data_IF_981916814849
#
_entry.id   IF_981916814849
#
_cell.length_a   1.000
_cell.length_b   1.000
_cell.length_c   1.000
_cell.angle_alpha   90.00
_cell.angle_beta   90.00
_cell.angle_gamma   90.00
#
_symmetry.space_group_name_H-M   'P 1'
#
loop_
_entity.id
_entity.type
_entity.pdbx_description
1 polymer ?
#
# COMPACT_ATOMS: atom_id res chain seq x y z
N UNK A 1 16.77 -10.44 -10.64
CA UNK A 1 17.50 -9.47 -10.39
C UNK A 1 19.01 -9.24 -10.60
N UNK A 2 19.56 -10.01 -9.49
CA UNK A 2 20.90 -9.84 -9.55
C UNK A 2 21.68 -9.29 -11.00
N UNK A 3 21.26 -10.49 -11.59
CA UNK A 3 22.28 -10.23 -13.16
C UNK A 3 21.77 -8.99 -13.84
N UNK A 4 20.88 -8.49 -13.76
CA UNK A 4 20.13 -7.34 -14.09
C UNK A 4 21.08 -6.20 -13.52
N UNK A 5 20.93 -6.28 -12.20
CA UNK A 5 21.92 -5.14 -11.15
C UNK A 5 23.17 -5.07 -11.34
N UNK A 6 23.53 -6.08 -11.77
CA UNK A 6 25.47 -6.38 -12.64
C UNK A 6 25.24 -5.73 -13.66
N UNK A 7 24.79 -6.06 -14.46
CA UNK A 7 24.96 -5.71 -15.46
C UNK A 7 24.18 -3.64 -15.58
N UNK A 8 23.39 -3.42 -14.89
CA UNK A 8 23.21 -1.77 -15.31
C UNK A 8 24.12 -0.86 -13.87
N UNK A 9 24.38 -1.51 -13.07
CA UNK A 9 24.73 -0.73 -12.05
C UNK A 9 23.53 0.22 -11.19
N UNK A 10 24.37 0.85 -10.13
CA UNK A 10 23.59 1.88 -9.16
C UNK A 10 23.11 3.01 -10.46
N UNK A 11 23.60 3.38 -11.67
CA UNK A 11 23.21 4.25 -12.33
C UNK A 11 22.25 3.45 -12.84
N UNK A 12 22.37 2.53 -13.78
CA UNK A 12 20.97 2.31 -14.61
C UNK A 12 19.97 1.74 -13.67
N UNK A 13 20.27 1.07 -12.43
CA UNK A 13 19.04 0.92 -11.75
C UNK A 13 18.16 2.07 -10.93
N UNK A 14 19.35 3.41 -10.84
CA UNK A 14 18.28 4.33 -10.70
C UNK A 14 17.36 4.70 -11.89
N UNK A 15 17.92 4.56 -13.29
CA UNK A 15 17.27 4.78 -13.96
C UNK A 15 16.14 4.32 -14.17
N UNK A 16 15.95 3.08 -13.99
CA UNK A 16 14.86 1.89 -14.09
C UNK A 16 13.91 2.61 -13.40
N UNK A 17 14.87 2.92 -11.83
CA UNK A 17 13.71 3.52 -10.69
C UNK A 17 12.82 4.44 -11.49
N UNK A 18 13.54 5.64 -11.63
CA UNK A 18 12.77 6.82 -12.05
C UNK A 18 11.63 6.56 -13.05
N UNK A 19 12.39 5.75 -13.88
CA UNK A 19 10.71 5.21 -15.28
C UNK A 19 9.58 4.88 -14.60
N UNK A 20 9.79 3.57 -13.23
CA UNK A 20 8.99 3.02 -12.45
C UNK A 20 7.94 4.20 -11.68
N UNK A 21 8.60 5.34 -11.39
CA UNK A 21 8.19 6.27 -10.75
C UNK A 21 7.62 7.07 -11.38
N UNK A 22 7.66 7.54 -12.88
CA UNK A 22 6.72 8.43 -13.92
C UNK A 22 5.38 7.11 -14.18
N UNK A 23 5.56 5.95 -14.04
CA UNK A 23 3.77 5.30 -14.36
C UNK A 23 3.01 5.24 -12.90
N UNK A 24 4.19 5.57 -11.88
CA UNK A 24 3.40 5.92 -10.68
C UNK A 24 2.47 6.59 -10.53
N UNK A 25 3.08 7.96 -10.78
CA UNK A 25 2.55 8.89 -11.02
C UNK A 25 1.71 9.59 -11.89
N UNK A 26 1.57 8.91 -13.04
CA UNK A 26 0.39 8.69 -14.13
C UNK A 26 -1.07 8.05 -13.60
N UNK A 27 -0.33 6.97 -12.45
CA UNK A 27 -1.95 6.51 -11.81
C UNK A 27 -2.15 7.71 -10.80
N UNK A 28 -1.19 8.18 -10.30
CA UNK A 28 -1.87 9.23 -9.02
C UNK A 28 -2.75 10.07 -9.75
N UNK A 29 -2.07 10.74 -10.72
CA UNK A 29 -2.86 11.76 -11.15
C UNK A 29 -4.11 11.55 -11.29
N UNK A 30 -4.38 10.09 -11.95
CA UNK A 30 -5.56 9.21 -12.39
C UNK A 30 -6.40 8.94 -10.83
N UNK A 31 -6.13 8.44 -10.12
CA UNK A 31 -6.72 8.78 -8.61
C UNK A 31 -7.32 9.75 -8.18
N UNK A 32 -5.95 11.35 -8.40
CA UNK A 32 -6.37 12.27 -7.78
C UNK A 32 -8.06 12.76 -8.42
N UNK A 33 -8.43 12.16 -9.71
CA UNK A 33 -9.57 12.85 -10.24
C UNK A 33 -10.19 12.29 -9.85
N UNK A 34 -10.43 10.61 -9.62
CA UNK A 34 -10.98 9.95 -9.14
C UNK A 34 -11.60 10.44 -7.85
N UNK A 35 -10.87 10.70 -7.01
CA UNK A 35 -11.08 11.39 -5.38
C UNK A 35 -12.34 12.93 -6.00
N UNK A 36 -11.74 13.82 -6.79
CA UNK A 36 -11.95 14.89 -6.65
C UNK A 36 -13.86 14.51 -7.21
N UNK A 37 -13.85 13.93 -7.92
CA UNK A 37 -15.23 13.48 -8.41
C UNK A 37 -16.50 13.01 -7.24
N UNK A 38 -15.27 12.39 -6.37
CA UNK A 38 -16.13 11.73 -5.14
C UNK A 38 -16.27 12.89 -3.93
N UNK A 39 -15.30 14.18 -4.00
CA UNK A 39 -14.81 14.59 -2.81
C UNK A 39 -16.39 14.97 -1.91
N UNK A 40 -17.37 15.20 -2.13
CA UNK A 40 -18.34 15.66 -1.11
C UNK A 40 -18.92 14.22 -0.61
N UNK A 41 -18.72 13.10 -0.98
CA UNK A 41 -19.34 11.59 -0.65
C UNK A 41 -18.13 11.34 0.35
N UNK A 42 -16.49 11.55 -0.28
CA UNK A 42 -15.93 10.88 0.75
C UNK A 42 -15.40 11.49 2.01
N UNK A 43 -15.82 12.81 1.87
CA UNK A 43 -15.83 13.64 3.00
C UNK A 43 -16.90 13.47 3.68
N UNK A 44 -18.23 12.92 3.81
CA UNK A 44 -19.38 12.79 4.91
C UNK A 44 -18.96 11.06 5.10
N UNK A 45 -18.19 10.30 4.20
CA UNK A 45 -17.60 8.72 4.27
C UNK A 45 -16.90 9.35 5.62
N UNK A 46 -15.62 10.23 5.16
CA UNK A 46 -14.95 10.02 6.74
C UNK A 46 -15.50 10.96 8.11
N UNK A 47 -16.71 11.68 7.98
CA UNK A 47 -16.99 12.42 9.24
C UNK A 47 -17.90 11.22 10.17
N UNK A 48 -18.80 10.37 9.09
CA UNK A 48 -19.53 9.47 9.73
C UNK A 48 -19.39 7.62 9.85
N UNK A 49 -17.87 7.43 9.61
CA UNK A 49 -17.81 6.44 9.58
C UNK A 49 -18.11 5.06 10.68
N UNK A 50 -18.38 5.62 11.66
CA UNK A 50 -18.83 5.49 13.19
C UNK A 50 -20.60 5.00 13.00
N UNK A 51 -20.91 5.31 12.28
CA UNK A 51 -22.48 4.99 11.81
C UNK A 51 -23.02 4.33 10.62
N UNK A 52 -23.11 3.13 11.12
CA UNK A 52 -23.53 2.20 10.18
C UNK A 52 -24.79 2.25 8.83
N UNK A 53 -25.34 3.28 9.45
CA UNK A 53 -27.00 3.64 9.20
C UNK A 53 -26.42 4.62 7.64
N UNK A 54 -25.88 5.44 8.74
CA UNK A 54 -25.65 7.09 7.14
C UNK A 54 -24.44 6.04 6.12
N UNK A 55 -23.66 5.49 6.78
CA UNK A 55 -22.61 4.47 5.77
C UNK A 55 -23.20 3.88 4.68
N UNK A 56 -24.70 3.00 5.16
CA UNK A 56 -24.87 2.23 3.81
C UNK A 56 -25.61 3.40 2.88
N UNK A 57 -25.93 4.33 3.00
CA UNK A 57 -26.79 5.05 2.00
C UNK A 57 -25.55 5.90 1.71
N UNK A 58 -24.57 6.20 2.13
CA UNK A 58 -23.07 6.91 1.24
C UNK A 58 -22.18 5.98 0.80
N UNK A 59 -22.04 4.51 0.57
CA UNK A 59 -21.02 3.92 0.16
C UNK A 59 -21.39 3.75 -1.75
N UNK A 60 -22.80 3.41 -1.65
CA UNK A 60 -23.48 3.79 -3.00
C UNK A 60 -23.32 4.26 -3.76
N UNK A 61 -23.05 5.28 -3.44
CA UNK A 61 -22.84 6.91 -4.47
C UNK A 61 -21.76 7.06 -4.32
N UNK A 62 -20.79 6.56 -3.92
CA UNK A 62 -19.54 6.25 -4.77
C UNK A 62 -18.94 5.74 -6.43
N UNK A 63 -19.25 6.16 -7.09
CA UNK A 63 -18.59 6.10 -8.45
C UNK A 63 -17.15 5.44 -8.68
N UNK A 64 -16.95 4.67 -9.90
CA UNK A 64 -15.47 4.17 -10.04
C UNK A 64 -14.34 3.55 -8.97
N UNK A 65 -15.16 3.17 -8.07
CA UNK A 65 -14.17 2.54 -6.56
C UNK A 65 -13.50 0.90 -7.08
N UNK A 66 -13.92 0.16 -8.19
CA UNK A 66 -12.78 -0.42 -8.98
C UNK A 66 -11.96 -0.25 -9.38
N UNK A 67 -12.35 1.13 -10.03
CA UNK A 67 -11.24 2.11 -10.73
C UNK A 67 -9.76 2.66 -10.22
N UNK A 68 -10.47 2.83 -8.85
CA UNK A 68 -9.90 2.89 -7.64
C UNK A 68 -8.70 1.93 -7.08
N UNK A 69 -9.37 0.85 -7.02
CA UNK A 69 -8.36 -0.31 -6.17
C UNK A 69 -7.54 -0.83 -7.40
N UNK A 70 -8.26 -1.06 -8.82
CA UNK A 70 -7.14 -1.33 -9.73
C UNK A 70 -6.14 -1.03 -9.83
N UNK A 71 -6.00 0.87 -9.94
CA UNK A 71 -4.89 2.03 -9.76
C UNK A 71 -3.76 1.54 -8.81
N UNK A 72 -4.59 1.31 -7.11
CA UNK A 72 -3.97 1.16 -6.22
C UNK A 72 -2.84 -0.75 -6.54
N UNK A 73 -3.53 -1.34 -6.93
CA UNK A 73 -3.36 -2.47 -7.66
C UNK A 73 -1.89 -2.66 -8.50
N UNK A 74 -2.12 -1.53 -9.44
CA UNK A 74 -1.25 -1.58 -10.38
C UNK A 74 0.14 -0.30 -9.68
N UNK A 75 0.36 0.11 -9.07
CA UNK A 75 0.93 1.21 -8.11
C UNK A 75 1.59 -0.16 -7.21
N UNK A 76 1.00 -1.08 -6.52
CA UNK A 76 1.48 -2.07 -5.93
C UNK A 76 2.65 -2.80 -6.50
N UNK A 77 2.12 -3.36 -7.65
CA UNK A 77 2.75 -4.24 -8.64
C UNK A 77 3.97 -3.82 -9.19
N UNK A 78 4.10 -2.18 -9.83
CA UNK A 78 5.14 -1.58 -10.04
C UNK A 78 6.16 -1.41 -8.56
N UNK A 79 5.95 -1.28 -7.44
CA UNK A 79 6.64 -1.22 -6.33
C UNK A 79 7.31 -2.43 -5.71
N UNK A 80 6.41 -3.62 -5.93
CA UNK A 80 7.07 -4.91 -5.63
C UNK A 80 7.86 -4.85 -6.21
N UNK A 81 7.61 -4.81 -7.91
CA UNK A 81 8.76 -5.00 -8.99
C UNK A 81 9.87 -4.25 -8.82
N UNK A 82 9.89 -3.37 -8.07
CA UNK A 82 11.22 -1.85 -8.21
C UNK A 82 11.49 -2.27 -6.00
N UNK A 83 10.51 -3.22 -5.54
CA UNK A 83 11.59 -3.68 -4.32
C UNK A 83 12.46 -5.27 -4.37
N UNK A 84 12.64 -5.90 -5.47
CA UNK A 84 12.74 -6.83 -6.19
C UNK A 84 14.15 -6.58 -6.88
N UNK A 85 14.20 -5.35 -7.65
CA UNK A 85 15.02 -4.79 -8.30
C UNK A 85 16.40 -4.06 -6.90
N UNK A 86 15.44 -3.40 -6.45
CA UNK A 86 16.76 -3.06 -5.66
C UNK A 86 17.08 -3.95 -4.12
N UNK A 87 16.42 -4.92 -4.00
CA UNK A 87 17.06 -6.15 -2.96
C UNK A 87 18.12 -7.05 -4.34
N UNK A 88 17.92 -6.80 -5.53
CA UNK A 88 18.69 -7.17 -6.49
C UNK A 88 19.89 -6.36 -6.15
N UNK A 89 19.88 -5.61 -6.28
CA UNK A 89 20.93 -4.16 -5.93
C UNK A 89 22.06 -4.42 -5.14
N UNK A 90 21.31 -4.31 -3.43
CA UNK A 90 22.01 -4.22 -2.28
C UNK A 90 22.83 -5.92 -2.45
N UNK A 91 22.47 -6.83 -2.77
CA UNK A 91 22.95 -8.04 -3.03
C UNK A 91 24.74 -7.85 -3.81
N UNK A 92 24.01 -7.20 -5.25
CA UNK A 92 25.57 -7.15 -5.95
C UNK A 92 26.53 -5.94 -4.80
N UNK A 93 26.29 -5.02 -4.57
CA UNK A 93 26.74 -4.01 -3.96
C UNK A 93 27.08 -4.37 -2.77
N UNK A 94 26.48 -5.29 -1.95
CA UNK A 94 27.20 -6.11 -0.59
C UNK A 94 28.24 -7.16 -0.84
N UNK A 95 28.33 -7.45 -2.23
CA UNK A 95 29.39 -8.27 -3.11
C UNK A 95 30.81 -7.61 -3.69
N UNK A 96 30.16 -6.73 -3.97
CA UNK A 96 31.26 -5.82 -4.91
C UNK A 96 32.05 -5.06 -4.15
N UNK A 97 31.17 -3.93 -3.48
CA UNK A 97 31.39 -2.58 -2.45
C UNK A 97 30.94 -2.76 -0.92
N UNK A 98 31.35 -3.82 -0.22
CA UNK A 98 31.14 -4.32 0.90
C UNK A 98 31.76 -2.78 1.74
N UNK A 99 32.98 -2.36 1.79
CA UNK A 99 33.52 -1.49 2.39
C UNK A 99 32.49 0.11 2.23
N UNK A 100 32.13 0.14 1.19
CA UNK A 100 30.93 1.48 0.86
C UNK A 100 29.54 1.09 2.11
N UNK A 101 29.04 -0.44 1.73
CA UNK A 101 27.88 -0.47 1.99
C UNK A 101 27.68 -0.41 3.67
N UNK A 102 28.92 -0.79 4.42
CA UNK A 102 28.32 -0.90 6.31
C UNK A 102 28.49 0.71 6.25
N UNK A 103 29.27 1.87 5.99
CA UNK A 103 28.73 3.20 6.15
C UNK A 103 27.64 3.74 5.90
N UNK A 104 26.95 3.05 4.61
CA UNK A 104 25.63 4.05 3.97
C UNK A 104 24.46 3.32 4.92
N UNK A 105 24.45 1.83 5.41
CA UNK A 105 23.73 1.04 6.21
C UNK A 105 23.78 2.18 7.61
N UNK A 106 24.94 2.53 8.49
CA UNK A 106 25.51 2.96 9.52
C UNK A 106 24.85 4.35 9.49
N UNK A 107 24.71 5.22 8.69
CA UNK A 107 24.09 6.30 8.32
C UNK A 107 22.98 6.45 8.19
N UNK A 108 21.78 4.93 7.53
CA UNK A 108 20.73 5.05 8.03
C UNK A 108 20.38 5.14 8.88
N UNK A 109 20.77 4.00 10.30
CA UNK A 109 20.30 4.18 11.44
C UNK A 109 20.26 5.25 12.76
N UNK A 110 21.28 6.43 11.97
CA UNK A 110 21.47 7.62 12.86
C UNK A 110 20.11 8.44 12.45
N UNK A 111 19.16 8.03 11.88
CA UNK A 111 17.74 8.78 11.22
C UNK A 111 17.25 8.76 12.19
N UNK A 112 16.53 9.56 12.60
CA UNK A 112 15.87 9.53 14.09
C UNK A 112 14.49 10.99 13.85
N UNK A 113 13.36 10.92 14.45
CA UNK A 113 12.23 11.62 14.22
C UNK A 113 12.33 12.93 14.24
N UNK A 114 13.62 13.72 15.19
CA UNK A 114 13.66 15.17 15.15
C UNK A 114 14.68 15.78 13.76
N UNK A 115 15.01 15.18 13.41
CA UNK A 115 15.77 14.88 11.66
C UNK A 115 14.79 16.20 10.82
N UNK A 116 15.67 17.26 10.03
CA UNK A 116 15.10 17.88 9.32
C UNK A 116 14.93 16.90 8.00
N UNK A 117 13.68 16.94 7.42
CA UNK A 117 13.14 15.53 6.46
C UNK A 117 14.03 15.70 5.54
N UNK A 118 14.53 16.76 5.29
CA UNK A 118 15.18 16.91 3.79
C UNK A 118 16.50 15.98 3.97
N UNK A 119 17.31 16.49 5.00
CA UNK A 119 18.31 15.64 5.49
C UNK A 119 17.76 14.46 5.53
N UNK A 120 17.24 14.25 6.38
CA UNK A 120 16.24 12.37 6.30
C UNK A 120 16.60 12.18 4.48
N UNK A 121 15.53 12.63 3.60
CA UNK A 121 15.56 12.66 2.45
C UNK A 121 16.70 11.92 1.86
N UNK A 122 17.80 13.39 2.01
CA UNK A 122 18.88 12.92 1.50
C UNK A 122 19.73 11.33 1.65
N UNK A 123 19.83 11.00 2.98
CA UNK A 123 20.20 9.89 3.49
C UNK A 123 19.64 8.88 2.50
N UNK A 124 18.05 8.82 2.91
CA UNK A 124 17.46 7.69 2.10
C UNK A 124 17.80 7.48 0.67
N UNK A 125 17.90 8.57 0.17
CA UNK A 125 18.34 8.93 -1.06
C UNK A 125 19.34 7.95 -1.94
N UNK A 126 20.45 8.22 -0.86
CA UNK A 126 21.98 7.57 -0.60
C UNK A 126 21.97 6.30 -0.19
N UNK A 127 21.02 5.69 0.98
CA UNK A 127 21.00 3.91 1.02
C UNK A 127 20.06 3.64 0.06
N UNK A 128 19.01 4.12 -0.72
CA UNK A 128 18.16 3.26 -2.24
C UNK A 128 19.19 3.43 -3.52
N UNK A 129 19.83 4.12 -3.66
CA UNK A 129 20.80 4.17 -4.19
C UNK A 129 21.70 2.88 -4.48
N UNK A 130 22.25 2.54 -3.44
CA UNK A 130 22.77 1.28 -2.75
C UNK A 130 22.17 0.07 -2.54
N UNK A 131 20.84 0.23 -2.97
CA UNK A 131 19.90 -1.11 -2.25
C UNK A 131 18.95 -1.02 -1.01
N UNK A 132 19.63 -0.55 -0.12
CA UNK A 132 19.47 -0.41 1.38
C UNK A 132 17.46 0.09 1.37
N UNK A 133 16.64 -0.94 1.77
CA UNK A 133 15.83 -0.45 2.05
C UNK A 133 15.07 1.07 3.06
N UNK A 134 14.66 1.56 2.64
CA UNK A 134 14.02 2.60 3.57
C UNK A 134 12.65 2.82 3.82
N UNK A 135 12.06 3.30 4.82
CA UNK A 135 10.44 3.61 5.51
C UNK A 135 10.00 4.07 4.41
N UNK A 136 10.44 5.49 3.89
CA UNK A 136 9.95 6.56 2.65
C UNK A 136 11.03 6.10 1.75
N UNK A 137 10.07 5.90 0.84
CA UNK A 137 11.14 6.12 -0.15
C UNK A 137 10.75 7.52 -0.92
N UNK A 138 12.25 7.74 -1.05
CA UNK A 138 12.91 9.77 -1.58
C UNK A 138 12.80 9.48 -3.38
N UNK A 139 12.58 8.74 -3.94
CA UNK A 139 12.62 8.35 -5.07
C UNK A 139 10.52 8.79 -5.76
N UNK A 140 9.76 8.53 -5.02
CA UNK A 140 8.48 8.05 -5.12
C UNK A 140 7.89 9.62 -4.31
N UNK A 141 8.63 10.14 -3.22
CA UNK A 141 8.59 11.66 -2.86
C UNK A 141 8.80 12.91 -3.34
N UNK A 142 9.64 12.19 -4.26
CA UNK A 142 10.28 13.32 -5.30
C UNK A 142 9.31 13.36 -6.59
N UNK A 143 8.88 11.92 -6.63
CA UNK A 143 7.92 11.96 -8.06
C UNK A 143 6.64 12.55 -7.86
N UNK A 144 6.08 12.50 -6.58
CA UNK A 144 4.90 12.93 -6.07
C UNK A 144 4.96 13.98 -6.01
N UNK A 145 5.63 15.02 -5.03
CA UNK A 145 6.17 16.00 -4.59
C UNK A 145 6.09 16.81 -6.41
N UNK A 146 6.17 16.58 -7.57
CA UNK A 146 6.01 16.81 -8.86
C UNK A 146 4.72 17.05 -8.77
N UNK A 147 3.93 16.50 -9.05
CA UNK A 147 2.33 16.83 -9.19
C UNK A 147 2.04 17.60 -8.31
N UNK A 148 2.45 18.19 -7.52
CA UNK A 148 2.21 19.21 -6.77
C UNK A 148 1.86 21.40 -7.41
N UNK A 149 3.19 20.95 -8.42
CA UNK A 149 2.92 22.48 -9.33
C UNK A 149 2.17 22.57 -10.28
N UNK A 150 0.96 22.34 -10.17
CA UNK A 150 0.36 22.57 -10.85
C UNK A 150 -1.43 22.59 -10.19
N UNK A 151 -1.41 24.08 -9.99
CA UNK A 151 -2.73 24.30 -10.02
C UNK A 151 -4.08 24.36 -8.95
N UNK A 152 -3.92 23.90 -7.29
CA UNK A 152 -4.54 23.75 -6.44
C UNK A 152 -3.52 23.83 -5.36
N UNK A 153 -4.26 24.40 -3.91
CA UNK A 153 -3.92 24.76 -3.12
C UNK A 153 -3.40 23.79 -1.87
N UNK A 154 -2.78 23.96 -1.22
CA UNK A 154 -1.58 23.09 -0.84
C UNK A 154 -2.38 21.85 0.63
N UNK A 155 -3.87 23.00 0.49
CA UNK A 155 -4.89 22.20 1.46
C UNK A 155 -5.63 21.32 1.19
N UNK A 156 -6.17 21.94 -0.31
CA UNK A 156 -7.06 21.19 -1.33
C UNK A 156 -6.09 19.49 -1.81
N UNK A 157 -4.79 19.88 -1.80
CA UNK A 157 -3.56 18.33 -1.95
C UNK A 157 -3.80 17.77 -1.19
N UNK A 158 -3.63 18.45 0.18
CA UNK A 158 -3.50 17.22 1.35
C UNK A 158 -5.01 16.65 1.84
N UNK A 159 -5.66 17.40 1.52
CA UNK A 159 -7.40 16.56 1.91
C UNK A 159 -7.96 15.65 1.07
N UNK A 160 -7.17 15.98 -0.65
CA UNK A 160 -7.32 15.07 -1.69
C UNK A 160 -6.68 13.78 -1.51
N UNK A 161 -5.76 13.81 -0.49
CA UNK A 161 -4.38 12.78 -0.47
C UNK A 161 -5.29 11.89 1.03
N UNK A 162 -6.08 12.35 1.95
CA UNK A 162 -6.25 12.15 2.88
C UNK A 162 -7.95 11.47 2.36
N UNK A 163 -8.56 11.73 1.18
CA UNK A 163 -9.52 10.98 1.03
C UNK A 163 -9.53 10.35 0.08
N UNK A 164 -8.53 10.31 -0.62
CA UNK A 164 -7.48 8.75 -1.19
C UNK A 164 -7.70 7.94 -0.07
N UNK A 165 -6.92 7.18 0.89
CA UNK A 165 -7.01 6.66 1.84
C UNK A 165 -8.59 6.46 1.99
N UNK A 166 -9.71 7.03 2.54
CA UNK A 166 -10.88 6.96 2.94
C UNK A 166 -11.28 6.23 1.37
N UNK A 167 -11.31 6.58 0.19
CA UNK A 167 -12.07 5.61 -1.06
C UNK A 167 -11.27 4.24 -0.48
N UNK A 168 -9.87 4.58 -0.84
CA UNK A 168 -9.66 3.04 -1.11
C UNK A 168 -9.88 1.96 0.47
N UNK A 169 -9.67 2.37 1.31
CA UNK A 169 -10.63 1.28 2.59
C UNK A 169 -11.38 1.36 2.83
N UNK A 170 -12.35 2.35 2.26
CA UNK A 170 -14.24 1.48 2.13
C UNK A 170 -14.25 1.06 0.72
N UNK A 171 -13.47 0.55 -0.28
CA UNK A 171 -13.53 0.03 -1.57
C UNK A 171 -13.02 -1.37 -1.43
N UNK A 172 -12.30 -1.54 -0.36
CA UNK A 172 -11.54 -2.90 0.09
C UNK A 172 -12.39 -4.68 0.04
N UNK A 173 -13.63 -4.15 0.22
CA UNK A 173 -14.77 -5.04 0.67
C UNK A 173 -15.07 -5.73 -0.83
N UNK A 174 -15.07 -4.98 -1.50
CA UNK A 174 -15.72 -4.96 -2.91
C UNK A 174 -14.80 -5.88 -3.48
N UNK A 175 -13.39 -6.30 -3.39
CA UNK A 175 -12.88 -7.27 -4.18
C UNK A 175 -13.18 -8.71 -3.58
N UNK A 176 -14.22 -8.85 -2.33
CA UNK A 176 -14.77 -10.28 -2.27
C UNK A 176 -15.75 -10.54 -3.19
N UNK A 177 -16.10 -10.11 -4.42
CA UNK A 177 -16.90 -10.11 -5.45
C UNK A 177 -15.65 -10.98 -6.20
N UNK A 178 -15.04 -10.03 -6.60
CA UNK A 178 -14.20 -10.49 -7.81
C UNK A 178 -13.65 -12.41 -7.32
N UNK A 179 -13.89 -13.07 -8.05
CA UNK A 179 -13.12 -14.67 -8.27
C UNK A 179 -12.17 -14.47 -8.17
N UNK A 180 -10.62 -13.65 -8.62
CA UNK A 180 -9.89 -13.73 -8.61
C UNK A 180 -9.26 -13.52 -7.65
N UNK A 181 -10.00 -12.67 -6.75
CA UNK A 181 -9.98 -12.58 -5.23
C UNK A 181 -9.24 -13.43 -4.23
N UNK A 182 -8.95 -14.63 -4.84
CA UNK A 182 -8.49 -16.08 -4.21
C UNK A 182 -6.86 -15.80 -3.63
N UNK A 183 -7.05 -16.04 -2.48
CA UNK A 183 -5.40 -16.06 -1.81
C UNK A 183 -4.99 -17.53 -1.89
N UNK A 184 -3.89 -17.93 -2.49
CA UNK A 184 -2.78 -18.87 -2.29
C UNK A 184 -1.67 -18.75 -1.82
N UNK A 185 -1.64 -19.90 -0.77
CA UNK A 185 -0.16 -20.41 0.23
C UNK A 185 0.65 -20.42 -0.50
N UNK A 186 0.74 -20.98 -2.09
CA UNK A 186 1.41 -21.56 -2.30
C UNK A 186 2.57 -20.14 -3.12
N UNK A 187 1.79 -19.21 -3.58
CA UNK A 187 2.49 -17.81 -3.51
C UNK A 187 2.16 -16.81 -2.55
N UNK A 188 2.13 -17.04 -1.54
CA UNK A 188 1.58 -16.02 -0.70
C UNK A 188 1.00 -14.98 -1.40
N UNK A 189 -0.01 -14.87 -1.58
CA UNK A 189 -0.64 -13.85 -2.70
C UNK A 189 -1.71 -14.33 -3.27
N UNK A 190 -2.70 -13.32 -3.76
CA UNK A 190 -3.98 -13.73 -4.53
C UNK A 190 -3.10 -13.71 -5.99
N UNK A 191 -4.54 -13.97 -6.42
CA UNK A 191 -4.37 -14.27 -8.10
C UNK A 191 -4.23 -13.46 -9.39
N UNK A 192 -5.39 -12.35 -8.42
CA UNK A 192 -5.10 -10.98 -9.20
C UNK A 192 -4.25 -9.89 -8.44
N UNK A 193 -3.48 -9.93 -7.75
CA UNK A 193 -2.12 -9.22 -7.02
C UNK A 193 -2.66 -8.27 -6.04
N UNK A 194 -3.89 -8.13 -5.64
CA UNK A 194 -4.73 -7.58 -4.33
C UNK A 194 -3.64 -7.60 -3.35
N UNK A 195 -2.97 -8.34 -3.06
CA UNK A 195 -1.99 -8.58 -1.77
C UNK A 195 -0.67 -7.03 -2.19
N UNK A 196 -0.63 -6.90 -3.46
CA UNK A 196 0.06 -5.77 -3.71
C UNK A 196 -0.45 -4.32 -3.42
N UNK A 197 -1.30 -4.35 -3.00
CA UNK A 197 -2.24 -3.35 -2.18
C UNK A 197 -1.28 -2.69 -1.01
N UNK A 198 -0.91 -3.65 -0.59
CA UNK A 198 -0.24 -3.32 1.16
C UNK A 198 0.92 -2.77 1.11
N UNK A 199 2.30 -2.70 0.10
CA UNK A 199 2.46 -1.76 -0.36
C UNK A 199 2.27 -0.65 -1.29
N UNK A 200 1.40 -0.38 -1.84
CA UNK A 200 0.63 0.63 -2.54
C UNK A 200 0.27 1.76 -1.23
N UNK A 201 -0.52 1.10 -0.18
CA UNK A 201 -1.12 1.83 0.39
C UNK A 201 0.04 2.54 1.62
N UNK A 202 1.01 1.87 1.85
CA UNK A 202 1.77 2.23 2.80
C UNK A 202 3.20 3.23 1.95
N UNK A 203 3.35 2.65 1.23
CA UNK A 203 4.85 3.24 0.81
C UNK A 203 4.23 5.09 -0.33
N UNK A 204 2.65 4.71 -0.81
CA UNK A 204 1.82 6.33 -1.12
C UNK A 204 1.50 7.23 -0.16
N UNK A 205 1.11 6.38 0.88
CA UNK A 205 1.35 7.48 2.18
C UNK A 205 2.05 7.75 2.43
N UNK A 206 3.23 6.96 3.01
CA UNK A 206 4.61 7.80 3.73
C UNK A 206 4.96 8.52 2.72
N UNK A 207 4.91 8.47 1.11
CA UNK A 207 5.26 9.41 0.18
C UNK A 207 4.31 10.88 0.72
N UNK A 208 3.05 10.73 0.28
CA UNK A 208 1.94 11.76 0.60
C UNK A 208 1.87 12.35 1.81
N UNK A 209 1.94 11.82 2.90
CA UNK A 209 2.39 12.72 3.94
C UNK A 209 3.58 13.14 4.84
N UNK A 210 4.79 12.23 4.02
CA UNK A 210 5.88 13.55 3.92
C UNK A 210 5.78 14.92 3.29
N UNK A 211 5.38 14.92 1.98
CA UNK A 211 5.18 16.17 1.00
C UNK A 211 4.73 17.09 1.65
N UNK A 212 3.02 16.77 2.65
CA UNK A 212 2.79 17.53 2.95
C UNK A 212 2.73 17.83 4.72
N UNK A 213 4.10 17.54 5.17
CA UNK A 213 4.81 17.21 6.46
C UNK A 213 3.62 16.81 8.05
N UNK A 214 3.30 15.79 7.95
CA UNK A 214 2.21 15.44 8.63
C UNK A 214 2.46 13.78 8.78
N UNK A 215 2.03 13.43 9.99
CA UNK A 215 2.41 12.31 10.77
C UNK A 215 1.59 10.81 9.97
N UNK A 216 2.60 10.34 9.43
CA UNK A 216 2.37 9.45 8.92
C UNK A 216 1.61 7.94 9.34
N UNK A 217 1.73 7.87 10.44
CA UNK A 217 1.46 6.85 11.29
C UNK A 217 -0.14 7.31 11.53
N UNK A 218 -0.40 8.47 12.15
CA UNK A 218 -1.69 9.08 12.41
C UNK A 218 -2.93 9.11 11.01
N UNK A 219 -2.39 8.92 9.90
CA UNK A 219 -3.27 8.62 8.73
C UNK A 219 -3.40 7.57 8.36
N UNK A 220 -2.77 6.37 8.66
CA UNK A 220 -2.31 4.89 8.79
C UNK A 220 -3.47 4.33 9.54
N UNK A 221 -3.04 5.02 10.74
CA UNK A 221 -3.83 4.32 11.85
C UNK A 221 -5.94 4.95 11.42
N UNK A 222 -5.93 5.85 11.12
CA UNK A 222 -7.09 5.95 10.28
C UNK A 222 -7.56 5.01 9.42
N UNK A 223 -6.73 5.12 8.22
CA UNK A 223 -7.00 4.38 7.40
C UNK A 223 -7.77 2.14 7.80
N UNK A 224 -6.88 2.23 8.54
CA UNK A 224 -6.09 1.02 9.20
C UNK A 224 -8.07 0.80 10.12
N UNK A 225 -8.57 1.79 11.00
CA UNK A 225 -9.75 1.91 11.74
C UNK A 225 -10.54 1.63 10.61
N UNK A 226 -11.03 2.51 9.33
CA UNK A 226 -11.70 2.60 8.52
C UNK A 226 -11.80 1.43 7.74
N UNK A 227 -10.73 0.62 7.33
CA UNK A 227 -11.02 -0.19 6.41
C UNK A 227 -11.16 -1.79 7.16
N UNK A 228 -10.71 -1.60 8.38
CA UNK A 228 -10.85 -2.70 9.64
C UNK A 228 -12.62 -2.94 9.63
N UNK A 229 -13.04 -1.59 10.25
CA UNK A 229 -15.02 -1.14 9.96
C UNK A 229 -15.76 -2.01 8.93
N UNK A 230 -15.03 -1.50 7.38
CA UNK A 230 -15.50 -1.59 6.09
C UNK A 230 -15.14 -3.39 5.95
N UNK A 231 -14.31 -4.19 6.24
CA UNK A 231 -14.50 -5.41 6.09
C UNK A 231 -14.96 -6.37 7.46
N UNK A 232 -15.28 -5.93 8.77
CA UNK A 232 -15.96 -6.18 9.47
C UNK A 232 -17.13 -6.42 8.89
N UNK A 233 -17.95 -5.16 8.38
CA UNK A 233 -19.30 -5.17 8.06
C UNK A 233 -19.74 -6.30 6.46
N UNK A 234 -18.62 -6.15 6.18
CA UNK A 234 -18.81 -7.60 5.17
C UNK A 234 -18.83 -8.96 5.95
N UNK A 235 -18.37 -9.38 6.76
CA UNK A 235 -18.66 -10.37 7.89
C UNK A 235 -19.63 -10.47 8.08
N UNK A 236 -20.36 -9.70 8.29
CA UNK A 236 -22.13 -9.76 8.66
C UNK A 236 -23.01 -9.61 7.22
N UNK A 237 -22.18 -9.80 6.27
CA UNK A 237 -23.30 -9.81 4.69
C UNK A 237 -23.67 -11.28 4.62
N UNK A 238 -24.76 -11.26 4.65
CA UNK A 238 -25.79 -12.52 4.67
C UNK A 238 -25.96 -12.60 2.91
N UNK A 239 -25.50 -12.49 2.09
CA UNK A 239 -25.45 -12.40 0.77
C UNK A 239 -24.18 -13.34 0.28
N UNK A 240 -24.41 -14.88 0.59
CA UNK A 240 -22.76 -15.06 -0.30
C UNK A 240 -22.19 -14.84 -1.44
N UNK A 241 -22.60 -14.22 -2.22
CA UNK A 241 -22.14 -13.86 -3.33
C UNK A 241 -21.31 -12.66 -3.25
N UNK A 242 -21.61 -11.98 -3.01
CA UNK A 242 -21.15 -10.64 -2.22
C UNK A 242 -19.72 -10.85 -1.12
N UNK A 243 -19.86 -12.16 -0.06
CA UNK A 243 -18.97 -12.11 0.99
C UNK A 243 -18.48 -13.77 0.18
N UNK A 244 -18.49 -13.86 -1.05
CA UNK A 244 -17.52 -14.73 -1.84
C UNK A 244 -15.97 -15.19 -1.39
N UNK A 245 -15.20 -13.95 -1.33
CA UNK A 245 -13.96 -14.45 -0.79
C UNK A 245 -13.35 -13.57 0.33
N UNK A 246 -14.38 -13.34 0.96
CA UNK A 246 -14.64 -12.32 2.22
C UNK A 246 -13.08 -12.52 3.00
N UNK A 247 -12.72 -14.08 3.52
CA UNK A 247 -11.55 -14.45 4.04
C UNK A 247 -10.55 -14.08 3.74
N UNK A 248 -10.17 -13.96 2.19
CA UNK A 248 -9.33 -14.29 1.42
C UNK A 248 -8.56 -12.60 1.18
N UNK A 249 -10.01 -11.44 1.29
CA UNK A 249 -9.66 -10.22 1.06
C UNK A 249 -9.47 -9.60 2.79
N UNK A 250 -9.78 -10.23 4.20
CA UNK A 250 -9.47 -10.23 5.20
C UNK A 250 -8.25 -10.51 5.74
N UNK A 251 -7.24 -11.11 4.64
CA UNK A 251 -6.08 -11.12 5.10
C UNK A 251 -5.07 -10.14 4.29
N UNK A 252 -5.38 -8.96 3.73
CA UNK A 252 -5.14 -7.75 3.54
C UNK A 252 -4.56 -7.00 4.54
N UNK A 253 -5.70 -6.92 5.58
CA UNK A 253 -5.34 -5.95 6.67
C UNK A 253 -4.01 -6.49 7.16
N UNK A 254 -3.90 -8.03 7.59
CA UNK A 254 -2.41 -8.51 7.97
C UNK A 254 -1.33 -7.78 7.29
N UNK A 255 -1.53 -8.24 6.29
CA UNK A 255 -0.19 -7.75 4.46
C UNK A 255 0.19 -6.21 4.97
N UNK A 256 -0.86 -5.61 5.22
CA UNK A 256 -0.35 -4.36 5.01
C UNK A 256 0.05 -3.87 6.24
N UNK A 257 -0.39 -4.63 7.75
CA UNK A 257 0.61 -3.99 8.76
C UNK A 257 1.95 -4.62 8.67
N UNK A 258 2.18 -6.01 8.26
CA UNK A 258 3.11 -6.78 7.73
C UNK A 258 4.19 -5.33 7.53
N UNK A 259 3.46 -5.21 6.28
CA UNK A 259 4.57 -4.08 5.53
C UNK A 259 4.52 -2.92 5.88
N UNK A 260 4.19 -2.31 7.02
CA UNK A 260 4.47 -0.98 7.35
C UNK A 260 5.18 -1.12 8.48
N UNK A 261 6.19 -0.20 8.36
CA UNK A 261 7.00 0.03 9.70
C UNK A 261 6.42 0.89 10.80
N UNK A 262 5.18 1.54 9.68
CA UNK A 262 4.49 2.15 10.78
C UNK A 262 3.45 1.99 11.96
N UNK A 263 2.73 0.74 11.37
CA UNK A 263 1.38 -0.38 12.39
C UNK A 263 2.04 -0.98 12.50
N UNK A 264 1.44 -1.57 13.67
CA UNK A 264 1.77 -2.80 14.46
C UNK A 264 0.84 -3.53 14.42
N UNK A 265 0.85 -4.93 15.09
CA UNK A 265 -0.06 -5.92 15.23
C UNK A 265 -1.24 -5.82 16.26
N UNK A 266 -0.55 -4.97 17.49
CA UNK A 266 -1.34 -4.25 18.58
C UNK A 266 -1.90 -3.47 18.40
N UNK A 267 -1.70 -2.44 17.04
CA UNK A 267 -2.81 -1.38 17.03
C UNK A 267 -4.10 -2.42 16.13
N UNK A 268 -3.35 -3.12 14.99
CA UNK A 268 -4.62 -4.05 14.29
C UNK A 268 -5.19 -4.37 15.37
N UNK A 269 -5.12 -5.11 16.62
CA UNK A 269 -6.11 -6.44 17.32
C UNK A 269 -6.90 -4.90 18.15
N UNK A 270 -6.57 -3.69 17.89
CA UNK A 270 -7.75 -2.71 18.77
C UNK A 270 -8.94 -2.67 17.67
N UNK A 271 -8.62 -2.81 16.08
CA UNK A 271 -9.97 -2.94 15.70
C UNK A 271 -9.78 -3.69 14.51
N UNK A 272 -9.49 -4.84 14.83
CA UNK A 272 -9.77 -6.24 13.55
C UNK A 272 -8.95 -7.34 14.67
N UNK A 273 -9.87 -8.05 15.63
CA UNK A 273 -9.07 -9.26 16.02
C UNK A 273 -8.51 -10.30 14.78
N UNK A 274 -7.35 -10.98 15.32
CA UNK A 274 -6.65 -11.17 15.05
C UNK A 274 -7.46 -13.02 14.93
N UNK A 275 -8.22 -13.61 15.80
CA UNK A 275 -8.57 -14.54 15.77
C UNK A 275 -9.78 -14.73 14.26
N UNK A 276 -9.84 -13.71 13.78
CA UNK A 276 -10.58 -13.80 12.78
C UNK A 276 -9.51 -14.00 11.72
N UNK A 277 -8.39 -13.49 11.15
CA UNK A 277 -7.53 -13.67 10.21
C UNK A 277 -6.50 -15.25 10.24
N UNK A 278 -6.55 -15.78 11.56
CA UNK A 278 -5.96 -16.81 12.08
C UNK A 278 -6.90 -18.28 11.34
N UNK A 279 -8.89 -17.77 10.99
CA UNK A 279 -9.60 -18.66 11.04
C UNK A 279 -9.79 -18.51 9.04
N UNK A 280 -9.63 -17.07 8.67
CA UNK A 280 -9.30 -17.08 7.21
C UNK A 280 -7.64 -17.45 6.91
N UNK A 281 -6.95 -17.70 7.31
CA UNK A 281 -5.38 -18.65 7.03
C UNK A 281 -5.98 -20.03 6.90
N UNK A 282 -6.64 -20.42 7.87
CA UNK A 282 -7.01 -21.91 7.85
C UNK A 282 -7.94 -22.18 6.73
N UNK A 283 -8.89 -21.21 6.09
CA UNK A 283 -10.14 -21.94 5.29
C UNK A 283 -9.51 -21.66 4.15
N UNK A 284 -8.30 -20.67 3.82
CA UNK A 284 -7.79 -20.23 2.52
C UNK A 284 -6.75 -21.92 2.89
N UNK A 285 -6.41 -22.14 3.49
CA UNK A 285 -5.30 -23.44 3.39
C UNK A 285 -5.83 -24.59 2.99
N UNK A 286 -7.25 -24.81 3.90
CA UNK A 286 -8.09 -25.76 3.98
C UNK A 286 -8.57 -26.01 2.42
N UNK A 287 -8.91 -25.00 1.58
CA UNK A 287 -9.73 -24.67 0.40
C UNK A 287 -8.27 -25.14 -0.69
N UNK A 288 -7.59 -24.67 -0.30
CA UNK A 288 -5.91 -24.66 -1.37
C UNK A 288 -5.85 -26.40 -0.84
N UNK A 289 -5.80 -27.13 0.10
CA UNK A 289 -5.39 -28.27 0.01
C UNK A 289 -6.40 -29.51 -0.58
N UNK A 290 -8.04 -29.15 -0.49
CA UNK A 290 -8.73 -30.01 -1.67
C UNK A 290 -9.01 -29.54 -2.71
N UNK A 291 -8.15 -28.54 -2.96
CA UNK A 291 -8.11 -28.24 -4.42
C UNK A 291 -7.64 -29.47 -5.60
N UNK A 292 -6.46 -29.87 -4.98
CA UNK A 292 -5.12 -30.72 -5.40
C UNK A 292 -5.49 -32.27 -4.71
N UNK A 293 -6.99 -32.54 -4.52
CA UNK A 293 -6.95 -33.84 -4.23
C UNK A 293 -7.46 -34.11 -5.32
N UNK A 294 -7.28 -35.48 -6.45
CA UNK A 294 -7.74 -35.78 -7.79
C UNK A 294 -8.90 -35.85 -7.58
N UNK A 295 -9.51 -35.63 -8.51
CA UNK A 295 -10.83 -35.46 -9.13
C UNK A 295 -11.05 -36.93 -9.45
N UNK A 296 -11.35 -37.99 -8.69
CA UNK A 296 -11.88 -39.39 -8.99
C UNK A 296 -13.44 -39.30 -10.09
#
# INVERSE_FOLDING_TARGET
>A
MRALAELLGPYGMKFLSDNLMWHITSQMLELKKLVMENMDVLVQIRSNFSSPEQMATLLPRLTATENVLKRMTIIGEILWFRTMAQEGLREVFTSRCPFLMGPIECLKEFVHPDMDIKVTLSIFELATAAGVHCDIDPALVSALANLKKDSSSPEEDYKAACLLMVFVAVSLPLLAMDVSSVYSTDTDGHSNNIHCLAKAIIQVSAALFTIYNKNIETHLKEFLMLASASLLQLGQEVDRMKAKNRDSVSLLIHMLVEESSFLTTDMLETCFPYVLLRNAYHEVSRSSALSRLPTH
#
